data_IF_984546163540
#
_entry.id   IF_984546163540
#
_cell.length_a   1.000
_cell.length_b   1.000
_cell.length_c   1.000
_cell.angle_alpha   90.00
_cell.angle_beta   90.00
_cell.angle_gamma   90.00
#
_symmetry.space_group_name_H-M   'P 1'
#
loop_
_entity.id
_entity.type
_entity.pdbx_description
1 polymer ?
#
# COMPACT_ATOMS: atom_id res chain seq x y z
N UNK A 1 38.41 1.86 45.15
CA UNK A 1 37.97 2.59 44.55
C UNK A 1 36.52 1.86 43.72
N UNK A 2 35.46 2.18 44.79
CA UNK A 2 34.51 0.97 43.71
C UNK A 2 33.84 1.85 42.39
N UNK A 3 33.46 0.92 41.33
CA UNK A 3 33.10 1.37 40.01
C UNK A 3 31.70 1.96 40.02
N UNK A 4 31.80 3.50 39.16
CA UNK A 4 29.99 4.34 38.89
C UNK A 4 30.70 3.11 37.38
N UNK A 5 28.63 2.17 37.88
CA UNK A 5 28.20 1.75 36.53
C UNK A 5 27.38 2.87 36.20
N UNK A 6 27.56 3.54 35.20
CA UNK A 6 26.74 4.34 34.34
C UNK A 6 26.05 3.90 33.59
N UNK A 7 24.72 3.99 34.62
CA UNK A 7 23.86 3.68 33.71
C UNK A 7 22.82 4.44 32.75
N UNK A 8 23.35 4.25 31.33
CA UNK A 8 22.69 5.28 30.40
C UNK A 8 21.09 5.10 30.68
N UNK A 9 20.29 6.19 31.16
CA UNK A 9 19.39 6.27 30.75
C UNK A 9 18.44 5.52 29.74
N UNK A 10 17.68 4.27 29.87
CA UNK A 10 16.70 4.43 28.80
C UNK A 10 15.15 5.39 28.34
N UNK A 11 15.62 6.04 27.04
CA UNK A 11 14.50 7.18 26.24
C UNK A 11 13.59 5.93 26.11
N UNK A 12 12.43 6.41 26.63
CA UNK A 12 11.60 5.69 25.75
C UNK A 12 10.44 6.72 25.74
N UNK A 13 10.52 6.81 23.81
CA UNK A 13 9.45 7.50 23.29
C UNK A 13 8.27 8.22 23.59
N UNK A 14 8.24 8.72 24.21
CA UNK A 14 6.71 8.58 25.46
C UNK A 14 5.59 9.44 24.22
N UNK A 15 5.42 9.63 23.15
CA UNK A 15 4.78 10.31 22.11
C UNK A 15 4.73 9.05 20.72
N UNK A 16 3.91 8.51 20.85
CA UNK A 16 2.96 7.37 19.80
C UNK A 16 2.89 9.04 18.31
N UNK A 17 3.44 8.37 17.31
CA UNK A 17 4.16 9.11 16.02
C UNK A 17 2.58 9.02 15.23
N UNK A 18 1.82 8.26 15.58
CA UNK A 18 0.69 8.32 15.03
C UNK A 18 -0.66 9.05 15.44
N UNK A 19 0.03 9.49 17.08
CA UNK A 19 -1.21 10.27 17.53
C UNK A 19 -1.97 11.52 16.97
N UNK A 20 -1.16 12.49 16.31
CA UNK A 20 -1.67 13.45 15.43
C UNK A 20 -2.13 12.92 14.09
N UNK A 21 -2.38 11.34 13.78
CA UNK A 21 -3.01 11.60 12.61
C UNK A 21 -4.51 10.55 12.82
N UNK A 22 -4.45 10.07 13.73
CA UNK A 22 -5.69 9.79 14.43
C UNK A 22 -6.45 10.39 15.26
N UNK A 23 -6.28 11.62 15.73
CA UNK A 23 -6.86 12.68 15.89
C UNK A 23 -8.15 13.12 14.99
N UNK A 24 -7.90 12.73 14.04
CA UNK A 24 -9.14 12.70 12.30
C UNK A 24 -9.18 11.30 11.80
N UNK A 25 -8.06 10.54 11.80
CA UNK A 25 -8.49 9.14 11.11
C UNK A 25 -8.30 8.30 12.45
N UNK A 26 -9.92 8.34 12.89
CA UNK A 26 -10.00 7.47 14.02
C UNK A 26 -9.98 5.84 14.38
N UNK A 27 -10.12 4.87 12.71
CA UNK A 27 -10.20 3.82 12.98
C UNK A 27 -8.83 3.41 11.77
N UNK A 28 -7.76 4.24 11.37
CA UNK A 28 -7.00 3.48 10.39
C UNK A 28 -6.05 2.72 11.39
N UNK A 29 -5.94 3.31 12.42
CA UNK A 29 -4.52 2.21 13.36
C UNK A 29 -5.12 0.59 13.15
N UNK A 30 -6.96 0.70 13.73
CA UNK A 30 -7.07 -0.34 14.02
C UNK A 30 -7.06 -1.33 13.08
N UNK A 31 -8.20 -0.57 11.88
CA UNK A 31 -7.81 -1.18 10.41
C UNK A 31 -6.18 -1.55 9.65
N UNK A 32 -5.63 -0.61 10.22
CA UNK A 32 -4.25 -1.40 9.75
C UNK A 32 -3.41 -2.61 10.31
N UNK A 33 -3.99 -2.53 11.40
CA UNK A 33 -3.37 -3.98 12.60
C UNK A 33 -3.84 -5.34 12.20
N UNK A 34 -5.22 -5.35 11.31
CA UNK A 34 -5.87 -6.34 10.76
C UNK A 34 -4.74 -7.09 9.82
N UNK A 35 -3.91 -5.75 8.80
CA UNK A 35 -3.14 -6.67 7.89
C UNK A 35 -1.60 -6.33 7.97
N UNK A 36 -1.66 -5.68 8.88
CA UNK A 36 0.14 -4.91 9.22
C UNK A 36 -0.01 -5.09 10.84
N UNK A 37 -0.10 -6.31 11.57
CA UNK A 37 0.59 -6.45 13.10
C UNK A 37 1.83 -5.66 13.41
N UNK A 38 2.07 -5.00 14.61
CA UNK A 38 3.26 -4.30 14.82
C UNK A 38 3.88 -5.21 15.37
N UNK A 39 3.78 -5.83 16.06
CA UNK A 39 5.14 -7.28 16.68
C UNK A 39 6.08 -8.10 15.73
N UNK A 40 5.19 -8.60 13.75
CA UNK A 40 5.49 -9.15 13.43
C UNK A 40 6.68 -8.14 12.94
N UNK A 41 6.51 -6.81 12.73
CA UNK A 41 8.12 -5.90 12.33
C UNK A 41 8.75 -5.57 13.32
N UNK A 42 8.21 -5.64 14.89
CA UNK A 42 9.53 -5.73 15.87
C UNK A 42 10.58 -6.69 15.81
N UNK A 43 10.56 -7.47 15.26
CA UNK A 43 11.18 -8.38 15.06
C UNK A 43 12.48 -8.53 14.24
N UNK A 44 12.08 -7.38 13.39
CA UNK A 44 12.98 -6.47 11.92
C UNK A 44 14.00 -5.64 12.48
N UNK A 45 13.19 -5.48 13.98
CA UNK A 45 13.61 -3.65 14.31
C UNK A 45 13.02 -2.44 13.32
N UNK A 46 11.78 -2.63 12.97
CA UNK A 46 11.42 -1.93 12.55
C UNK A 46 9.75 -1.39 13.49
N UNK A 47 10.15 -0.27 13.36
CA UNK A 47 8.28 0.34 14.32
C UNK A 47 7.27 0.74 12.79
N UNK A 48 6.40 0.25 12.86
CA UNK A 48 4.94 0.86 11.57
C UNK A 48 4.40 2.09 12.31
N UNK A 49 4.34 3.16 11.59
CA UNK A 49 3.44 4.36 11.91
C UNK A 49 3.09 4.68 10.78
N UNK A 50 2.11 5.32 10.17
CA UNK A 50 0.99 6.17 9.51
C UNK A 50 2.53 6.69 8.25
N UNK A 51 3.57 7.17 8.86
CA UNK A 51 4.22 8.18 7.50
C UNK A 51 5.69 7.13 7.39
N UNK A 52 5.16 5.83 7.51
CA UNK A 52 6.25 5.18 6.81
C UNK A 52 5.66 4.36 5.15
N UNK A 53 4.38 4.95 4.99
CA UNK A 53 3.51 4.76 3.86
C UNK A 53 3.12 5.69 2.91
N UNK A 54 2.14 6.59 3.99
CA UNK A 54 1.72 8.19 3.71
C UNK A 54 2.39 9.38 3.71
N UNK A 55 3.82 8.91 3.75
CA UNK A 55 5.01 10.25 4.00
C UNK A 55 4.36 11.27 4.97
N UNK A 56 4.84 12.80 4.96
CA UNK A 56 4.05 13.68 5.87
C UNK A 56 3.18 14.57 5.42
N UNK A 57 2.72 15.17 6.29
CA UNK A 57 1.49 16.29 6.15
C UNK A 57 2.29 17.27 5.85
N UNK A 58 1.61 18.20 5.34
CA UNK A 58 1.82 19.98 4.85
C UNK A 58 0.52 21.18 5.74
N UNK A 59 0.61 22.15 5.46
CA UNK A 59 -0.24 22.95 5.90
C UNK A 59 -1.77 22.63 4.45
N UNK A 60 -1.59 22.11 3.74
CA UNK A 60 -2.74 22.15 2.68
C UNK A 60 -3.22 20.69 3.52
N UNK A 61 -2.95 19.77 4.40
CA UNK A 61 -3.25 18.52 4.09
C UNK A 61 -4.66 18.24 3.79
N UNK A 62 -5.49 19.19 4.25
CA UNK A 62 -7.21 19.33 4.48
C UNK A 62 -7.37 19.87 2.73
N UNK A 63 -6.78 20.28 2.03
CA UNK A 63 -6.86 20.68 1.08
C UNK A 63 -6.85 19.45 -0.04
N UNK A 64 -6.95 18.43 0.08
CA UNK A 64 -6.67 17.10 -1.01
C UNK A 64 -5.49 16.37 -0.65
N UNK A 65 -4.74 17.27 0.93
CA UNK A 65 -3.23 16.05 1.19
C UNK A 65 -2.53 16.06 -0.22
N UNK A 66 -1.93 16.78 -0.81
CA UNK A 66 -1.05 16.97 -1.70
C UNK A 66 0.34 16.35 -1.43
N UNK A 67 1.00 16.20 -0.44
CA UNK A 67 2.36 16.06 0.17
C UNK A 67 2.03 14.38 0.86
N UNK A 68 0.78 14.07 0.59
CA UNK A 68 0.43 12.59 1.39
C UNK A 68 0.52 11.59 0.47
N UNK A 69 1.31 10.61 -0.03
CA UNK A 69 1.10 9.17 -0.77
C UNK A 69 -0.13 8.57 -0.46
N UNK A 70 -1.09 8.43 -1.52
CA UNK A 70 -2.21 8.01 -1.57
C UNK A 70 -2.07 6.44 -2.33
N UNK A 71 -3.07 5.92 -1.64
CA UNK A 71 -3.02 4.36 -2.41
C UNK A 71 -4.31 4.17 -2.95
N UNK A 72 -4.34 3.98 -4.03
CA UNK A 72 -5.76 3.50 -4.90
C UNK A 72 -5.81 2.47 -6.08
N UNK A 73 -6.28 2.17 -6.10
CA UNK A 73 -6.48 0.86 -7.90
C UNK A 73 -6.17 2.29 -9.29
N UNK A 74 -4.89 1.89 -9.47
CA UNK A 74 -4.75 2.41 -10.98
C UNK A 74 -3.49 1.88 -11.54
N UNK A 75 -3.32 1.89 -12.40
CA UNK A 75 -2.91 1.04 -14.10
C UNK A 75 -2.32 2.00 -14.96
N UNK A 76 -1.30 1.15 -15.79
CA UNK A 76 -0.59 2.38 -17.02
C UNK A 76 -1.49 1.66 -18.43
N UNK A 77 -2.25 1.36 -17.94
CA UNK A 77 -3.22 1.66 -19.46
C UNK A 77 -4.91 1.68 -18.93
N UNK A 78 -5.21 2.75 -20.25
CA UNK A 78 -5.97 3.57 -19.97
C UNK A 78 -7.18 2.52 -20.62
N UNK A 79 -8.38 2.39 -19.67
CA UNK A 79 -9.36 1.90 -20.19
C UNK A 79 -10.96 2.60 -18.71
N UNK A 80 -11.92 2.62 -19.64
CA UNK A 80 -13.01 3.21 -19.04
C UNK A 80 -13.40 2.77 -17.52
N UNK A 81 -13.59 3.98 -16.69
CA UNK A 81 -13.81 4.01 -15.37
C UNK A 81 -12.89 2.76 -14.67
N UNK A 82 -11.70 3.27 -15.29
CA UNK A 82 -10.36 2.96 -14.52
C UNK A 82 -9.00 3.94 -14.14
N UNK A 83 -8.47 4.25 -13.30
CA UNK A 83 -7.61 5.14 -12.94
C UNK A 83 -6.37 5.16 -13.86
N UNK A 84 -6.00 5.56 -14.47
CA UNK A 84 -5.00 5.84 -15.34
C UNK A 84 -3.73 6.83 -14.48
N UNK A 85 -2.43 6.10 -14.59
CA UNK A 85 -1.50 6.60 -13.97
C UNK A 85 -0.23 6.64 -14.81
N UNK A 86 0.62 7.38 -14.85
CA UNK A 86 1.74 7.01 -15.94
C UNK A 86 2.57 6.07 -15.15
N UNK A 87 3.45 5.24 -15.59
CA UNK A 87 4.47 4.30 -15.10
C UNK A 87 5.00 4.84 -13.94
N UNK A 88 5.78 5.75 -13.90
CA UNK A 88 6.72 7.03 -13.39
C UNK A 88 5.68 7.25 -11.65
N UNK A 89 4.70 7.24 -11.85
CA UNK A 89 4.09 7.14 -10.80
C UNK A 89 3.52 6.14 -9.97
N UNK A 90 3.27 5.32 -10.55
CA UNK A 90 2.78 3.89 -10.24
C UNK A 90 4.49 3.08 -8.91
N UNK A 91 5.32 3.67 -10.22
CA UNK A 91 6.41 3.19 -9.39
C UNK A 91 6.50 3.78 -7.99
N UNK A 92 6.60 5.10 -8.34
CA UNK A 92 6.25 5.97 -7.11
C UNK A 92 5.76 5.52 -5.67
N UNK A 93 4.18 5.12 -6.44
CA UNK A 93 3.44 4.44 -5.32
C UNK A 93 4.21 3.32 -4.41
N UNK A 94 4.36 2.48 -5.48
CA UNK A 94 4.47 0.67 -5.32
C UNK A 94 6.40 1.22 -4.26
N UNK A 95 7.36 1.97 -4.36
CA UNK A 95 8.16 2.20 -3.39
C UNK A 95 8.30 1.89 -2.05
N UNK A 96 7.36 2.36 -1.56
CA UNK A 96 6.52 2.57 -0.15
C UNK A 96 6.39 0.79 0.16
N UNK A 97 5.74 0.45 -0.92
CA UNK A 97 5.93 -1.13 -0.49
C UNK A 97 7.19 -1.96 -0.24
N UNK A 98 7.91 -2.07 -1.50
CA UNK A 98 9.23 -2.55 -1.69
C UNK A 98 10.37 -1.73 -0.85
N UNK A 99 10.10 -0.96 -0.30
CA UNK A 99 10.76 -0.66 1.45
C UNK A 99 11.14 -1.64 2.24
N UNK A 100 10.24 -2.34 2.27
CA UNK A 100 9.56 -3.31 3.44
C UNK A 100 9.87 -4.62 3.05
N UNK A 101 8.86 -4.73 1.35
CA UNK A 101 8.52 -5.84 0.98
C UNK A 101 9.07 -6.38 0.15
N UNK A 102 10.55 -7.19 0.31
CA UNK A 102 11.61 -7.34 -0.85
C UNK A 102 11.36 -8.14 -2.09
N UNK A 103 11.64 -7.46 -3.10
CA UNK A 103 10.87 -8.23 -4.99
C UNK A 103 10.82 -9.64 -4.74
N UNK A 104 11.91 -10.04 -4.48
CA UNK A 104 12.51 -11.82 -4.51
C UNK A 104 11.61 -12.31 -3.50
N UNK A 105 11.33 -11.91 -2.54
CA UNK A 105 10.30 -12.55 -1.42
C UNK A 105 8.96 -12.66 -2.64
N UNK A 106 8.43 -11.37 -2.46
CA UNK A 106 7.23 -11.04 -3.50
C UNK A 106 7.20 -12.47 -4.65
N UNK A 107 8.33 -12.30 -5.76
CA UNK A 107 7.95 -13.52 -6.84
C UNK A 107 8.35 -14.47 -6.07
N UNK A 108 8.90 -15.07 -5.16
CA UNK A 108 8.68 -16.09 -4.62
C UNK A 108 7.40 -16.85 -4.20
N UNK A 109 6.20 -16.41 -3.33
CA UNK A 109 5.07 -15.65 -2.95
C UNK A 109 4.17 -16.34 -4.12
N UNK A 110 4.68 -14.97 -5.02
CA UNK A 110 3.62 -15.10 -6.35
C UNK A 110 4.18 -15.01 -7.76
N UNK A 111 4.63 -15.55 -8.86
CA UNK A 111 5.28 -15.05 -9.91
C UNK A 111 4.47 -13.65 -10.53
N UNK A 112 3.41 -13.41 -10.39
CA UNK A 112 2.20 -12.33 -10.43
C UNK A 112 3.35 -10.85 -10.42
N UNK A 113 3.36 -10.63 -9.01
CA UNK A 113 4.09 -9.21 -8.76
C UNK A 113 4.87 -8.89 -10.07
N UNK A 114 5.75 -9.80 -10.45
CA UNK A 114 6.99 -9.32 -11.44
C UNK A 114 6.42 -8.32 -12.68
N UNK A 115 5.29 -9.00 -12.89
CA UNK A 115 4.37 -8.83 -14.23
C UNK A 115 4.02 -7.59 -14.04
N UNK A 116 3.37 -7.34 -13.09
CA UNK A 116 2.55 -6.02 -12.04
C UNK A 116 3.03 -4.94 -11.82
N UNK A 117 4.67 -4.94 -11.53
CA UNK A 117 4.92 -4.21 -10.51
C UNK A 117 5.56 -2.54 -11.16
N UNK A 118 5.27 -2.69 -12.15
CA UNK A 118 5.37 -1.58 -13.36
C UNK A 118 4.53 -1.31 -13.97
N UNK A 119 2.80 -1.81 -14.27
CA UNK A 119 1.63 -1.30 -14.84
C UNK A 119 0.80 -1.13 -13.51
N UNK A 120 0.32 -1.76 -12.48
CA UNK A 120 -0.32 -1.91 -11.46
C UNK A 120 0.27 -1.37 -10.02
N UNK A 121 -0.58 -0.62 -9.71
CA UNK A 121 -0.71 0.09 -8.01
C UNK A 121 -0.81 -1.57 -7.29
N UNK A 122 0.04 -1.64 -5.87
CA UNK A 122 -0.50 -3.00 -5.20
C UNK A 122 -1.73 -3.02 -4.69
N UNK A 123 -2.57 -2.19 -4.63
CA UNK A 123 -3.91 -1.81 -4.39
C UNK A 123 -4.63 -1.77 -5.22
N UNK A 124 -4.39 -2.41 -6.67
CA UNK A 124 -5.11 -3.18 -7.63
C UNK A 124 -5.84 -4.53 -7.05
N UNK A 125 -5.34 -4.88 -5.94
CA UNK A 125 -4.77 -6.74 -5.36
C UNK A 125 -5.32 -6.30 -3.91
N UNK A 126 -3.96 -5.76 -3.50
CA UNK A 126 -4.68 -5.47 -2.21
C UNK A 126 -5.20 -4.38 -0.98
N UNK A 127 -5.31 -4.46 0.13
CA UNK A 127 -6.33 -3.53 0.53
C UNK A 127 -5.30 -3.74 2.46
N UNK A 128 -4.88 -2.56 2.51
CA UNK A 128 -3.87 -2.41 3.45
C UNK A 128 -4.97 -1.90 5.09
N UNK A 129 -6.13 -1.25 4.49
CA UNK A 129 -6.75 -0.77 6.03
C UNK A 129 -8.02 -1.58 6.15
N UNK A 130 -8.04 -3.09 5.99
CA UNK A 130 -9.09 -3.55 5.49
C UNK A 130 -8.61 -5.05 7.19
N UNK A 131 -10.14 -5.66 7.09
CA UNK A 131 -10.42 -6.84 7.68
C UNK A 131 -9.62 -7.87 7.16
N UNK A 132 -9.84 -8.09 5.98
CA UNK A 132 -9.78 -9.20 4.64
C UNK A 132 -8.57 -8.34 3.64
N UNK A 133 -7.26 -8.65 3.73
CA UNK A 133 -6.28 -8.20 3.14
C UNK A 133 -6.92 -8.66 1.35
N UNK A 134 -8.03 -8.40 0.87
CA UNK A 134 -8.37 -8.61 -1.09
C UNK A 134 -7.58 -9.78 -1.33
N UNK A 135 -6.89 -10.34 -2.30
CA UNK A 135 -5.62 -11.13 -2.90
C UNK A 135 -5.00 -11.97 -1.79
N UNK A 136 -5.05 -12.15 -0.70
CA UNK A 136 -4.38 -12.75 0.57
C UNK A 136 -5.65 -13.88 0.87
N UNK A 137 -6.70 -12.94 1.23
CA UNK A 137 -8.08 -13.65 1.34
C UNK A 137 -9.02 -14.04 0.36
N UNK A 138 -8.90 -14.06 -0.56
CA UNK A 138 -9.25 -14.93 -1.71
C UNK A 138 -9.27 -17.03 -2.20
N UNK A 139 -9.67 -17.34 -2.19
CA UNK A 139 -9.69 -18.62 -2.78
C UNK A 139 -9.20 -18.68 -3.97
N UNK A 140 -8.78 -19.85 -4.35
CA UNK A 140 -8.39 -19.92 -5.88
C UNK A 140 -9.26 -19.58 -6.84
N UNK A 141 -10.56 -19.80 -6.80
CA UNK A 141 -11.47 -18.85 -7.92
C UNK A 141 -11.63 -17.87 -7.57
N UNK A 142 -11.81 -17.03 -6.80
CA UNK A 142 -11.89 -16.13 -6.36
C UNK A 142 -10.49 -15.04 -7.05
N UNK A 143 -9.26 -15.91 -6.78
CA UNK A 143 -8.16 -15.43 -7.58
C UNK A 143 -8.23 -15.28 -8.84
N UNK A 144 -8.39 -16.44 -9.15
CA UNK A 144 -8.83 -16.74 -10.84
C UNK A 144 -9.69 -15.97 -11.65
N UNK A 145 -10.45 -14.97 -10.87
CA UNK A 145 -11.57 -14.31 -11.35
C UNK A 145 -11.47 -12.97 -11.47
N UNK A 146 -10.39 -12.74 -9.96
CA UNK A 146 -9.78 -11.32 -10.19
C UNK A 146 -9.18 -11.26 -11.38
N UNK A 147 -8.01 -12.10 -11.60
CA UNK A 147 -7.07 -11.81 -13.13
C UNK A 147 -8.40 -11.92 -14.45
N UNK A 148 -9.26 -12.30 -14.67
CA UNK A 148 -10.11 -12.73 -15.76
C UNK A 148 -10.72 -11.37 -15.61
N UNK A 149 -11.79 -10.64 -14.98
CA UNK A 149 -12.11 -9.96 -14.59
C UNK A 149 -11.71 -8.61 -15.06
N UNK A 150 -9.90 -8.62 -14.69
CA UNK A 150 -9.62 -7.38 -15.13
C UNK A 150 -8.93 -6.95 -16.42
N UNK A 151 -8.90 -8.79 -17.16
CA UNK A 151 -7.93 -8.67 -18.47
C UNK A 151 -8.81 -8.71 -19.08
N UNK A 152 -9.88 -9.15 -19.07
CA UNK A 152 -11.10 -8.89 -19.99
C UNK A 152 -11.38 -7.60 -20.04
N UNK A 153 -11.52 -6.76 -19.94
CA UNK A 153 -11.62 -5.23 -20.04
C UNK A 153 -10.64 -4.73 -21.07
N UNK A 154 -9.38 -5.43 -20.92
CA UNK A 154 -8.81 -4.61 -21.95
C UNK A 154 -8.92 -5.35 -23.21
N UNK A 155 -9.72 -6.35 -23.55
CA UNK A 155 -9.85 -6.89 -24.56
C UNK A 155 -11.30 -6.45 -25.22
N UNK A 156 -12.09 -6.02 -23.93
CA UNK A 156 -13.38 -5.55 -24.82
C UNK A 156 -13.32 -3.68 -25.16
N UNK A 157 -12.41 -2.94 -24.30
CA UNK A 157 -12.24 -1.53 -24.79
C UNK A 157 -11.68 -0.89 -26.68
N UNK A 158 -10.98 -2.11 -27.00
CA UNK A 158 -11.01 -2.08 -28.39
C UNK A 158 -12.35 -1.92 -29.23
N UNK A 159 -13.38 -2.38 -28.51
CA UNK A 159 -14.75 -2.99 -29.24
C UNK A 159 -15.31 -2.09 -29.05
N UNK A 160 -15.30 -1.06 -27.86
CA UNK A 160 -16.71 -0.07 -26.94
C UNK A 160 -16.25 1.20 -27.67
N UNK A 161 -15.11 1.35 -28.25
CA UNK A 161 -14.27 2.65 -28.66
C UNK A 161 -14.52 2.57 -30.13
N UNK A 162 -14.67 1.74 -30.46
CA UNK A 162 -15.31 1.50 -32.02
C UNK A 162 -16.78 1.99 -32.50
N UNK A 163 -17.37 1.85 -31.83
CA UNK A 163 -18.76 1.57 -31.30
C UNK A 163 -19.12 3.04 -30.69
N UNK A 164 -18.82 3.91 -30.06
CA UNK A 164 -18.96 5.34 -29.40
C UNK A 164 -18.53 6.14 -31.16
N UNK A 165 -17.49 5.64 -31.49
CA UNK A 165 -17.09 6.59 -33.26
C UNK A 165 -18.40 6.53 -33.99
N UNK A 166 -19.40 5.25 -33.69
CA UNK A 166 -20.48 5.20 -35.35
C UNK A 166 -21.56 6.10 -34.39
#
# INVERSE_FOLDING_TARGET
>A
VEGAQTTRHQVELIRDRDYKCLQCHKDAKETLNLSHEPEALLSQGKTLNCTNCHSNIGPDHREGAPDVIKFAAAQSKAVHDKVFLDPSTILKANSQCVDCHAPTQLRESNWTHDVHAKNLTCSNCHDVHAAKTKALSYDRKQLIKQCVDCHSQFAAEPELAKDEER
#
